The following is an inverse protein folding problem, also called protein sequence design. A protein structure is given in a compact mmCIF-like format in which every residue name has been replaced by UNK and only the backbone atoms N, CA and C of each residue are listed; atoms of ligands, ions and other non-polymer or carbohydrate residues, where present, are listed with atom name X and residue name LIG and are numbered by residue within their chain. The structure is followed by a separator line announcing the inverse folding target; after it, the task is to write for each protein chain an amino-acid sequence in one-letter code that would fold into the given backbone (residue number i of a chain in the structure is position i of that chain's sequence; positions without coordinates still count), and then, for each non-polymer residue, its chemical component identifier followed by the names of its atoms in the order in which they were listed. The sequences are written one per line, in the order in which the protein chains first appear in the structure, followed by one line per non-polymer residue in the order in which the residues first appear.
data_IF_809228845659
#
_entry.id   IF_809228845659
#
_cell.length_a   1.000
_cell.length_b   1.000
_cell.length_c   1.000
_cell.angle_alpha   90.00
_cell.angle_beta   90.00
_cell.angle_gamma   90.00
#
_symmetry.space_group_name_H-M   'P 1'
#
loop_
_entity.id
_entity.type
_entity.pdbx_description
1 polymer ?
#
# COMPACT_ATOMS: atom_id res chain seq x y z
N UNK A 1 -8.11 4.30 19.76
CA UNK A 1 -8.82 4.19 18.46
C UNK A 1 -8.12 3.32 17.37
N UNK A 2 -8.38 2.95 16.79
CA UNK A 2 -7.88 1.92 15.13
C UNK A 2 -7.09 2.75 14.48
N UNK A 3 -6.00 2.89 13.82
CA UNK A 3 -6.12 3.56 12.40
C UNK A 3 -6.95 3.52 11.17
N UNK A 4 -7.47 2.23 11.40
CA UNK A 4 -8.61 2.41 9.99
C UNK A 4 -9.79 2.30 10.63
N UNK A 5 -10.82 2.81 9.75
CA UNK A 5 -12.44 2.82 10.30
C UNK A 5 -12.79 0.83 9.69
N UNK A 6 -12.04 0.47 8.67
CA UNK A 6 -11.93 -1.13 8.13
C UNK A 6 -11.17 -1.84 7.54
N UNK A 7 -10.85 -2.94 7.47
CA UNK A 7 -9.80 -3.15 7.34
C UNK A 7 -10.59 -4.63 6.21
N UNK A 8 -9.74 -4.86 5.20
CA UNK A 8 -9.77 -6.04 4.10
C UNK A 8 -9.03 -6.42 3.43
N UNK A 9 -9.02 -8.04 3.61
CA UNK A 9 -7.83 -8.53 2.54
C UNK A 9 -8.30 -8.38 1.15
N UNK A 10 -7.69 -7.88 0.24
CA UNK A 10 -8.29 -8.70 -1.38
C UNK A 10 -7.01 -9.38 -2.17
N UNK A 11 -7.59 -10.63 -2.69
CA UNK A 11 -6.82 -11.55 -3.40
C UNK A 11 -7.63 -12.17 -3.86
N UNK A 12 -6.55 -12.81 -5.09
CA UNK A 12 -7.35 -13.70 -6.28
C UNK A 12 -7.13 -15.37 -5.84
N UNK A 13 -6.59 -15.53 -4.51
CA UNK A 13 -6.34 -16.84 -4.41
C UNK A 13 -7.82 -17.06 -3.46
N UNK A 14 -7.86 -18.21 -3.22
CA UNK A 14 -9.09 -19.04 -2.75
C UNK A 14 -8.21 -19.98 -1.22
N UNK A 15 -7.41 -20.06 -1.55
CA UNK A 15 -6.67 -20.35 -0.48
C UNK A 15 -6.45 -18.96 0.78
N UNK A 16 -5.94 -18.42 0.46
CA UNK A 16 -5.59 -16.86 0.66
C UNK A 16 -6.92 -16.68 1.32
N UNK A 17 -7.78 -16.61 0.47
CA UNK A 17 -9.44 -16.22 1.33
C UNK A 17 -10.02 -17.21 2.16
N UNK A 18 -9.56 -18.27 1.86
CA UNK A 18 -10.67 -19.59 3.20
C UNK A 18 -9.49 -19.43 4.23
N UNK A 19 -8.28 -19.17 4.34
CA UNK A 19 -7.67 -18.71 5.53
C UNK A 19 -7.84 -17.07 6.39
N UNK A 20 -8.34 -16.41 5.52
CA UNK A 20 -8.84 -15.12 6.05
C UNK A 20 -10.35 -15.54 6.66
N UNK A 21 -11.17 -16.32 6.32
CA UNK A 21 -12.20 -16.43 6.52
C UNK A 21 -12.30 -17.55 7.56
N UNK A 22 -11.36 -18.38 7.73
CA UNK A 22 -11.15 -19.46 9.00
C UNK A 22 -10.51 -18.68 10.22
N UNK A 23 -9.99 -17.24 9.84
CA UNK A 23 -9.23 -16.24 10.80
C UNK A 23 -10.49 -15.62 11.49
N UNK A 24 -11.39 -15.27 10.48
CA UNK A 24 -12.50 -14.54 11.09
C UNK A 24 -12.22 -13.24 10.01
N UNK A 25 -11.10 -12.97 9.21
CA UNK A 25 -10.66 -11.54 8.93
C UNK A 25 -11.34 -11.40 7.77
N UNK A 26 -11.90 -10.27 7.20
CA UNK A 26 -12.90 -9.61 6.06
C UNK A 26 -11.60 -9.90 4.51
N UNK A 27 -12.43 -10.36 3.73
CA UNK A 27 -11.82 -10.38 2.58
C UNK A 27 -12.42 -10.77 1.24
N UNK A 28 -11.80 -9.92 0.45
CA UNK A 28 -12.33 -10.08 -0.84
C UNK A 28 -12.13 -10.75 -2.29
N UNK A 29 -12.51 -11.24 -2.63
CA UNK A 29 -12.12 -11.68 -4.37
C UNK A 29 -11.84 -10.61 -5.51
N UNK A 30 -10.81 -10.68 -5.58
CA UNK A 30 -10.59 -10.30 -7.17
C UNK A 30 -10.23 -10.45 -8.05
N UNK A 31 -10.19 -9.93 -9.79
CA UNK A 31 -9.65 -10.76 -10.81
C UNK A 31 -7.96 -10.87 -10.62
N UNK A 32 -7.54 -12.11 -10.81
CA UNK A 32 -6.57 -12.49 -11.01
C UNK A 32 -5.96 -11.84 -12.55
N UNK A 33 -6.27 -10.67 -12.91
CA UNK A 33 -6.16 -10.50 -14.41
C UNK A 33 -5.48 -9.21 -14.01
N UNK A 34 -5.35 -8.59 -12.91
CA UNK A 34 -4.73 -7.87 -12.43
C UNK A 34 -3.65 -7.06 -13.01
N UNK A 35 -2.95 -6.55 -13.20
CA UNK A 35 -1.83 -5.87 -13.38
C UNK A 35 -0.83 -5.52 -11.97
N UNK A 36 -1.37 -4.85 -11.75
CA UNK A 36 -0.71 -4.31 -10.11
C UNK A 36 -1.40 -4.09 -8.96
N UNK A 37 -1.25 -4.32 -7.51
CA UNK A 37 -1.55 -4.52 -6.41
C UNK A 37 -2.72 -3.00 -6.25
N UNK A 38 -2.58 -1.92 -7.27
CA UNK A 38 -3.44 -0.88 -6.99
C UNK A 38 -4.76 -1.29 -7.86
N UNK A 39 -4.50 -1.85 -8.95
CA UNK A 39 -5.87 -1.73 -10.06
C UNK A 39 -6.30 -3.00 -8.89
N UNK A 40 -6.26 -4.00 -8.35
CA UNK A 40 -7.04 -4.75 -6.90
C UNK A 40 -7.27 -4.21 -6.28
N UNK A 41 -6.79 -3.44 -5.80
CA UNK A 41 -7.28 -1.90 -4.87
C UNK A 41 -8.26 -1.63 -5.41
N UNK A 42 -8.20 -0.93 -6.48
CA UNK A 42 -9.37 0.36 -7.10
C UNK A 42 -10.82 -0.65 -7.43
N UNK A 43 -10.24 -1.81 -7.98
CA UNK A 43 -11.66 -2.67 -8.15
C UNK A 43 -12.35 -3.39 -7.02
N UNK A 44 -12.29 -3.87 -5.73
CA UNK A 44 -12.36 -3.14 -4.27
C UNK A 44 -13.09 -1.88 -3.73
N UNK A 45 -12.23 -0.40 -3.57
CA UNK A 45 -12.64 0.34 -3.51
C UNK A 45 -14.40 0.83 -4.40
N UNK A 46 -13.91 0.11 -5.65
CA UNK A 46 -15.45 0.62 -6.36
C UNK A 46 -16.74 -0.23 -6.10
N UNK A 47 -16.73 -0.95 -4.92
CA UNK A 47 -17.69 -1.27 -5.03
C UNK A 47 -18.42 -1.03 -3.73
N UNK A 48 -19.99 -1.31 -3.74
CA UNK A 48 -20.82 -0.10 -3.20
C UNK A 48 -20.93 -0.19 -1.17
N UNK A 49 -19.89 -1.48 -1.09
CA UNK A 49 -19.69 -1.52 0.53
C UNK A 49 -18.28 -0.50 0.66
N UNK A 50 -17.83 -0.50 0.00
CA UNK A 50 -16.45 0.47 0.11
C UNK A 50 -16.47 2.19 -0.30
N UNK A 51 -17.40 2.38 -1.51
CA UNK A 51 -17.32 3.77 -1.92
C UNK A 51 -17.82 4.67 -0.87
N UNK A 52 -18.11 4.79 0.69
CA UNK A 52 -18.41 5.69 1.24
C UNK A 52 -17.29 6.03 2.29
N UNK A 53 -16.02 5.34 1.96
CA UNK A 53 -14.90 5.75 2.49
C UNK A 53 -13.64 7.15 1.75
N UNK A 54 -13.73 8.18 2.12
CA UNK A 54 -13.00 8.98 2.28
C UNK A 54 -11.21 8.76 1.25
N UNK A 55 -10.80 7.68 2.22
CA UNK A 55 -9.27 7.57 1.93
C UNK A 55 -9.15 5.90 2.19
N UNK A 56 -8.62 5.48 1.02
CA UNK A 56 -7.92 4.21 0.95
C UNK A 56 -6.90 4.10 0.85
N UNK A 57 -6.42 3.36 2.18
CA UNK A 57 -4.84 2.86 2.56
C UNK A 57 -4.26 1.43 1.78
N UNK A 58 -3.97 1.61 0.87
CA UNK A 58 -3.01 0.18 0.32
C UNK A 58 -1.84 -0.36 1.04
N UNK A 59 -1.93 -1.31 1.89
CA UNK A 59 -1.37 -1.76 3.05
C UNK A 59 -0.37 -3.43 2.21
N UNK A 60 0.36 -3.16 2.03
CA UNK A 60 0.74 -4.50 1.08
C UNK A 60 1.05 -5.42 1.81
N UNK A 61 1.06 -7.03 1.26
CA UNK A 61 0.89 -8.56 2.59
C UNK A 61 2.14 -8.96 2.68
N UNK A 62 3.18 -8.55 2.03
CA UNK A 62 4.85 -8.97 2.16
C UNK A 62 5.22 -7.53 3.31
N UNK A 63 4.63 -6.87 3.85
CA UNK A 63 4.66 -5.72 4.91
C UNK A 63 4.75 -6.29 6.68
N UNK A 64 5.04 -7.26 6.79
CA UNK A 64 4.45 -7.65 8.46
C UNK A 64 5.15 -7.11 9.46
N UNK A 65 6.50 -6.05 8.90
CA UNK A 65 6.65 -5.11 10.39
C UNK A 65 6.32 -3.51 10.15
N UNK A 66 5.02 -3.48 9.35
CA UNK A 66 4.71 -2.42 9.26
C UNK A 66 3.75 -2.29 10.64
N UNK A 67 4.26 -0.54 11.16
CA UNK A 67 3.85 -0.39 12.28
C UNK A 67 2.37 0.54 12.06
N UNK A 68 1.93 0.62 13.22
CA UNK A 68 0.39 1.80 13.03
C UNK A 68 1.02 2.80 12.91
N UNK A 69 1.82 3.40 13.61
CA UNK A 69 2.59 4.93 13.01
C UNK A 69 2.52 4.98 11.79
N UNK A 70 3.25 4.26 10.83
CA UNK A 70 3.88 4.61 9.11
C UNK A 70 2.31 4.89 8.94
N UNK A 71 1.72 3.38 8.62
CA UNK A 71 -0.10 3.98 8.14
C UNK A 71 -0.73 5.62 8.27
N UNK A 72 -0.78 5.34 9.90
CA UNK A 72 -1.13 6.52 10.33
C UNK A 72 -0.91 8.16 9.72
N UNK A 73 0.73 8.06 10.03
CA UNK A 73 1.09 9.36 8.93
C UNK A 73 1.21 9.40 7.62
N UNK A 74 0.98 8.10 6.93
CA UNK A 74 1.33 8.26 5.26
C UNK A 74 -0.51 8.33 5.21
N UNK A 75 -1.68 8.12 5.87
CA UNK A 75 -3.02 8.52 5.88
C UNK A 75 -3.50 10.40 5.81
N UNK A 76 -2.51 10.32 7.34
CA UNK A 76 -2.22 12.19 7.44
C UNK A 76 -1.69 13.15 6.09
N UNK A 77 -0.63 12.80 5.31
CA UNK A 77 -0.60 13.13 4.17
C UNK A 77 -1.92 13.38 3.40
N UNK A 78 -2.78 12.38 3.21
CA UNK A 78 -4.14 12.94 2.20
C UNK A 78 -4.70 13.52 3.15
N UNK A 79 -4.99 13.59 4.31
CA UNK A 79 -6.04 14.13 5.04
C UNK A 79 -6.19 15.02 4.94
N UNK A 80 -4.87 15.40 5.25
CA UNK A 80 -4.98 16.89 5.72
C UNK A 80 -4.85 18.17 4.11
N UNK A 81 -5.10 17.31 3.00
CA UNK A 81 -5.37 17.72 1.25
C UNK A 81 -4.12 18.34 1.12
N UNK A 82 -2.72 17.97 1.36
CA UNK A 82 -1.26 18.59 0.80
C UNK A 82 -1.29 17.73 0.21
N UNK A 83 -1.75 16.61 0.05
CA UNK A 83 -1.31 15.48 -1.68
C UNK A 83 -2.77 14.43 -1.89
N UNK A 84 -2.63 14.42 -3.03
CA UNK A 84 -3.92 13.11 -3.41
C UNK A 84 -3.39 11.67 -3.19
N UNK A 85 -2.33 11.07 -2.86
CA UNK A 85 -1.49 10.32 -2.72
C UNK A 85 -0.32 10.59 -1.96
N UNK A 86 0.00 9.42 -0.90
CA UNK A 86 0.91 9.77 0.26
C UNK A 86 1.43 8.26 -0.04
N UNK A 87 2.78 8.10 0.65
CA UNK A 87 3.22 6.89 0.78
C UNK A 87 4.39 7.33 2.01
N UNK A 88 4.95 6.07 2.67
CA UNK A 88 6.07 6.02 3.27
C UNK A 88 7.42 5.29 2.80
N UNK A 89 8.44 6.38 3.15
CA UNK A 89 9.71 5.94 2.94
C UNK A 89 10.83 5.33 4.13
N UNK A 90 12.25 4.57 4.15
CA UNK A 90 12.51 4.94 4.99
C UNK A 90 14.19 5.27 5.12
N UNK A 91 15.11 5.89 5.51
CA UNK A 91 16.25 5.91 5.19
C UNK A 91 17.24 4.95 4.62
N UNK A 92 17.88 5.18 3.70
CA UNK A 92 18.25 3.63 3.17
C UNK A 92 19.66 3.35 4.12
N UNK A 93 20.17 2.63 4.70
CA UNK A 93 20.98 2.49 5.55
C UNK A 93 22.23 1.78 5.62
N UNK A 94 22.33 0.78 4.26
CA UNK A 94 22.99 -0.17 4.05
C UNK A 94 23.43 0.00 2.76
N UNK A 95 24.80 0.15 2.24
CA UNK A 95 25.09 -0.30 0.70
C UNK A 95 24.56 -1.19 0.21
N UNK A 96 24.26 -1.78 0.06
CA UNK A 96 24.42 -3.35 -0.49
C UNK A 96 22.89 -3.20 -0.66
N UNK A 97 21.40 -1.99 -0.24
CA UNK A 97 20.68 -2.07 -0.71
C UNK A 97 20.61 -0.70 -1.72
N UNK A 98 21.80 -0.22 -1.83
CA UNK A 98 21.73 1.05 -2.91
C UNK A 98 21.54 0.19 -4.28
N UNK A 99 22.10 -1.18 -4.58
CA UNK A 99 22.42 -1.83 -5.53
C UNK A 99 21.51 -2.62 -6.08
N UNK A 100 20.31 -3.26 -4.46
CA UNK A 100 19.85 -4.28 -4.89
C UNK A 100 18.43 -4.36 -5.64
N UNK A 101 18.32 -4.65 -7.06
CA UNK A 101 17.02 -4.65 -7.87
C UNK A 101 15.49 -4.69 -7.29
N UNK A 102 15.54 -5.48 -6.22
CA UNK A 102 14.06 -5.85 -5.25
C UNK A 102 13.90 -4.91 -4.56
N UNK A 103 14.98 -3.53 -4.25
CA UNK A 103 14.17 -2.73 -3.59
C UNK A 103 14.14 -1.33 -4.41
N UNK A 104 13.21 -0.44 -4.08
CA UNK A 104 12.65 0.83 -4.70
C UNK A 104 12.89 1.44 -4.17
N UNK A 105 14.03 2.69 -4.54
CA UNK A 105 14.77 3.99 -4.36
C UNK A 105 13.62 5.18 -4.67
N UNK A 106 13.84 6.15 -3.94
CA UNK A 106 12.86 7.57 -4.02
C UNK A 106 13.59 8.68 -3.95
N UNK A 107 13.19 9.22 -4.82
CA UNK A 107 14.21 10.45 -4.81
C UNK A 107 13.03 11.71 -4.07
N UNK A 108 13.01 12.43 -3.62
CA UNK A 108 12.36 13.72 -2.78
C UNK A 108 12.54 14.87 -2.81
N UNK A 109 11.88 15.76 -2.96
CA UNK A 109 12.36 17.27 -3.14
C UNK A 109 12.34 17.73 -1.29
N UNK A 110 13.08 18.44 -0.98
CA UNK A 110 12.89 19.10 0.28
C UNK A 110 11.73 19.19 1.24
N UNK A 111 10.30 19.61 0.66
CA UNK A 111 8.95 19.68 1.25
C UNK A 111 8.38 18.59 0.97
N UNK A 112 9.12 17.50 1.12
CA UNK A 112 8.69 16.09 1.10
C UNK A 112 7.82 15.57 -0.22
N UNK A 113 7.62 16.12 -1.21
CA UNK A 113 7.13 15.56 -2.70
C UNK A 113 7.80 14.74 -3.06
N UNK A 114 7.55 13.65 -3.45
CA UNK A 114 7.88 12.21 -4.13
C UNK A 114 8.21 12.96 -5.46
N UNK A 115 9.58 13.22 -6.20
CA UNK A 115 9.90 13.17 -7.47
C UNK A 115 10.03 12.16 -8.09
N UNK A 116 10.50 11.18 -8.17
CA UNK A 116 10.71 9.47 -8.67
C UNK A 116 11.13 8.29 -7.69
N UNK A 117 10.52 7.58 -8.39
CA UNK A 117 10.59 5.83 -7.77
C UNK A 117 11.60 5.32 -8.56
N UNK A 118 12.53 4.70 -8.43
CA UNK A 118 13.93 3.48 -9.17
C UNK A 118 13.98 2.26 -8.51
N UNK A 119 14.14 1.31 -9.66
CA UNK A 119 15.24 0.39 -9.06
C UNK A 119 16.95 0.70 -10.08
N UNK A 120 17.80 0.09 -9.51
CA UNK A 120 18.85 0.02 -10.13
C UNK A 120 19.11 -0.36 -11.47
N UNK A 121 17.57 -1.35 -12.24
CA UNK A 121 17.72 -1.68 -13.67
C UNK A 121 16.92 -0.80 -13.99
N UNK A 122 16.46 0.21 -13.63
CA UNK A 122 15.65 0.85 -14.55
C UNK A 122 16.86 1.89 -15.41
N UNK A 123 16.72 2.01 -16.75
CA UNK A 123 17.96 2.98 -17.63
C UNK A 123 16.98 4.37 -17.48
N UNK A 124 17.71 5.08 -17.12
CA UNK A 124 17.17 6.57 -17.48
C UNK A 124 17.29 6.81 -19.11
#
# INVERSE_FOLDING_TARGET
MTVLDHAVVATDSAEVANLCKSLGAPVEMTSPDHPSGTDRVAEVADRSEYREYDIIANVQGDEPLLKEAHVRETIDLVRNGAWEVGTCATPLNFDDARTDPTVVKIARAANGRALYFSRPSDSL
#
